data_IF_545757250750
#
_entry.id   IF_545757250750
#
_cell.length_a   1.000
_cell.length_b   1.000
_cell.length_c   1.000
_cell.angle_alpha   90.00
_cell.angle_beta   90.00
_cell.angle_gamma   90.00
#
_symmetry.space_group_name_H-M   'P 1'
#
loop_
_entity.id
_entity.type
_entity.pdbx_description
1 polymer ?
#
# COMPACT_ATOMS: atom_id res chain seq x y z
N UNK A 1 65.10 -9.57 -14.32
CA UNK A 1 64.12 -10.19 -13.58
C UNK A 1 62.78 -9.70 -13.43
N UNK A 2 61.84 -10.03 -14.04
CA UNK A 2 60.41 -9.92 -13.37
C UNK A 2 59.77 -8.07 -13.57
N UNK A 3 59.07 -7.83 -14.10
CA UNK A 3 57.55 -8.65 -14.06
C UNK A 3 56.80 -7.81 -15.38
N UNK A 4 55.98 -8.10 -16.15
CA UNK A 4 54.62 -7.19 -16.91
C UNK A 4 53.63 -7.12 -16.11
N UNK A 5 52.80 -6.00 -16.50
CA UNK A 5 51.59 -5.93 -16.09
C UNK A 5 50.84 -5.06 -16.93
N UNK A 6 49.98 -5.65 -18.02
CA UNK A 6 49.16 -5.83 -19.13
C UNK A 6 48.33 -4.53 -18.15
N UNK A 7 47.15 -3.80 -18.54
CA UNK A 7 46.23 -2.95 -18.65
C UNK A 7 45.12 -3.73 -19.46
N UNK A 8 43.97 -4.37 -19.55
CA UNK A 8 43.75 -4.62 -21.15
C UNK A 8 42.33 -4.04 -20.28
N UNK A 9 41.32 -3.74 -21.61
CA UNK A 9 40.19 -3.25 -21.89
C UNK A 9 39.04 -3.59 -20.96
N UNK A 10 38.21 -2.87 -20.44
CA UNK A 10 36.62 -2.83 -20.05
C UNK A 10 36.06 -1.83 -21.32
N UNK A 11 35.01 -2.82 -22.61
CA UNK A 11 34.19 -2.09 -22.76
C UNK A 11 32.86 -1.76 -22.32
N UNK A 12 32.44 -1.08 -21.58
CA UNK A 12 30.89 -0.29 -21.74
C UNK A 12 29.79 0.27 -22.89
N UNK A 13 28.92 -0.18 -22.95
CA UNK A 13 27.54 -0.41 -23.67
C UNK A 13 27.16 -1.14 -24.56
N UNK A 14 26.47 -1.85 -23.94
CA UNK A 14 25.62 -3.01 -24.48
C UNK A 14 24.30 -1.53 -25.49
N UNK A 15 24.87 -1.80 -26.85
CA UNK A 15 23.62 -1.12 -27.27
C UNK A 15 22.47 -1.75 -28.47
N UNK A 16 21.69 -2.04 -27.96
CA UNK A 16 20.07 -2.78 -28.51
C UNK A 16 19.50 -1.68 -29.74
N UNK A 17 19.83 -2.02 -31.53
CA UNK A 17 18.94 -1.22 -32.39
C UNK A 17 17.75 -1.58 -32.24
N UNK A 18 16.57 -1.06 -32.70
CA UNK A 18 15.20 -1.70 -32.78
C UNK A 18 15.17 -1.73 -34.46
N UNK A 19 14.76 -2.76 -34.97
CA UNK A 19 14.37 -2.91 -36.54
C UNK A 19 12.79 -2.46 -36.79
N UNK A 20 12.86 -2.19 -38.11
CA UNK A 20 11.53 -1.46 -38.45
C UNK A 20 10.81 -2.22 -39.72
N UNK A 21 9.77 -2.39 -39.55
CA UNK A 21 8.38 -3.14 -41.14
C UNK A 21 8.14 -1.79 -41.62
N UNK A 22 8.10 -2.51 -43.20
CA UNK A 22 7.67 -1.44 -44.25
C UNK A 22 6.66 -1.41 -44.16
N UNK A 23 6.30 -0.06 -45.13
CA UNK A 23 5.03 0.30 -45.65
C UNK A 23 3.56 -0.38 -46.68
N UNK A 24 2.54 0.04 -46.30
CA UNK A 24 1.49 0.34 -47.28
C UNK A 24 -0.24 -0.34 -46.99
N UNK A 25 -0.85 0.66 -47.45
CA UNK A 25 -2.16 -0.15 -48.61
C UNK A 25 -3.24 1.03 -47.46
N UNK A 26 -3.74 1.73 -47.64
CA UNK A 26 -5.27 2.23 -48.56
C UNK A 26 -6.40 1.64 -48.41
N UNK A 27 -7.66 2.34 -47.41
CA UNK A 27 -8.89 2.07 -48.10
C UNK A 27 -9.70 2.76 -46.76
N UNK A 28 -10.20 3.72 -46.92
CA UNK A 28 -11.92 4.25 -46.93
C UNK A 28 -13.14 3.34 -46.20
N UNK A 29 -13.60 4.28 -45.23
CA UNK A 29 -14.97 4.48 -44.66
C UNK A 29 -15.23 4.13 -43.35
N UNK A 30 -16.53 4.66 -42.58
CA UNK A 30 -16.69 4.50 -40.96
C UNK A 30 -17.84 4.02 -39.69
N UNK A 31 -18.04 4.57 -39.31
CA UNK A 31 -17.19 4.33 -37.80
C UNK A 31 -18.13 3.37 -36.87
N UNK A 32 -17.45 2.88 -35.99
CA UNK A 32 -18.06 1.61 -35.08
C UNK A 32 -17.89 2.13 -33.95
N UNK A 33 -18.52 2.59 -32.67
CA UNK A 33 -18.05 2.38 -31.38
C UNK A 33 -17.77 1.14 -30.62
N UNK A 34 -16.27 1.47 -29.88
CA UNK A 34 -16.71 0.22 -28.92
C UNK A 34 -15.48 1.02 -27.98
N UNK A 35 -15.96 1.05 -26.49
CA UNK A 35 -15.15 1.55 -25.30
C UNK A 35 -14.23 0.60 -24.83
N UNK A 36 -12.43 0.67 -25.68
CA UNK A 36 -11.73 -0.01 -25.26
C UNK A 36 -10.46 0.91 -25.07
N UNK A 37 -9.82 1.67 -23.98
CA UNK A 37 -9.01 2.84 -23.96
C UNK A 37 -7.53 1.45 -24.03
N UNK A 38 -7.09 0.95 -24.56
CA UNK A 38 -5.75 0.58 -24.93
C UNK A 38 -4.65 1.70 -24.86
N UNK A 39 -3.83 2.01 -24.01
CA UNK A 39 -3.03 3.42 -24.11
C UNK A 39 -1.88 2.46 -24.71
N UNK A 40 -1.37 2.91 -25.75
CA UNK A 40 -0.40 2.68 -26.95
C UNK A 40 0.50 4.04 -26.75
N UNK A 41 1.71 3.81 -25.94
CA UNK A 41 2.63 5.12 -25.39
C UNK A 41 3.71 5.20 -26.77
N UNK A 42 3.13 5.74 -27.80
CA UNK A 42 4.27 6.03 -28.79
C UNK A 42 4.72 7.41 -28.75
N UNK A 43 6.36 7.79 -28.55
CA UNK A 43 6.20 9.15 -28.70
C UNK A 43 7.07 9.41 -30.01
N UNK A 44 6.36 10.26 -31.00
CA UNK A 44 6.49 10.70 -32.19
C UNK A 44 7.18 12.24 -31.94
N UNK A 45 8.47 12.42 -32.60
CA UNK A 45 8.77 13.85 -32.71
C UNK A 45 8.24 13.99 -34.18
N UNK A 46 7.50 15.54 -34.01
CA UNK A 46 7.43 15.96 -35.19
C UNK A 46 7.24 17.15 -34.91
N UNK A 47 8.21 18.27 -34.82
CA UNK A 47 8.31 20.21 -35.42
C UNK A 47 7.26 19.72 -36.36
N UNK A 48 6.11 21.06 -37.00
CA UNK A 48 5.58 21.27 -37.47
C UNK A 48 4.91 22.70 -37.45
N UNK A 49 6.15 23.60 -37.20
CA UNK A 49 5.88 25.01 -37.45
C UNK A 49 4.49 25.15 -38.53
N UNK A 50 3.28 25.75 -38.14
CA UNK A 50 2.33 26.08 -38.60
C UNK A 50 3.25 27.77 -39.83
N UNK A 51 3.54 27.71 -40.67
CA UNK A 51 3.64 28.98 -41.60
C UNK A 51 2.27 29.40 -41.61
N UNK A 52 2.06 30.48 -41.15
CA UNK A 52 0.86 31.55 -41.97
C UNK A 52 1.44 33.10 -42.49
N UNK A 53 1.39 32.53 -43.96
CA UNK A 53 1.85 33.59 -45.32
C UNK A 53 0.81 34.93 -44.88
N UNK A 54 1.71 36.30 -43.93
CA UNK A 54 0.72 37.28 -44.28
C UNK A 54 1.73 38.22 -45.54
N UNK A 55 1.41 37.99 -46.46
CA UNK A 55 1.69 39.41 -47.38
C UNK A 55 1.46 40.68 -46.91
N UNK A 56 2.79 41.58 -47.01
CA UNK A 56 2.46 43.11 -46.75
C UNK A 56 3.75 43.23 -47.42
N UNK A 57 4.36 44.06 -48.40
CA UNK A 57 5.93 44.62 -49.23
C UNK A 57 5.99 45.66 -47.70
N UNK A 58 6.92 45.99 -47.44
CA UNK A 58 7.75 47.17 -47.54
C UNK A 58 9.25 46.03 -46.44
N UNK A 59 10.39 46.33 -46.52
CA UNK A 59 11.78 46.67 -46.07
C UNK A 59 12.15 45.15 -45.19
N UNK A 60 13.91 44.85 -45.87
CA UNK A 60 14.38 43.68 -45.58
C UNK A 60 15.03 44.03 -44.06
N UNK A 61 14.61 43.36 -43.29
CA UNK A 61 15.17 43.18 -42.23
C UNK A 61 14.75 41.97 -41.29
N UNK A 62 15.67 40.66 -41.63
CA UNK A 62 15.97 39.86 -41.10
C UNK A 62 16.41 40.19 -39.08
N UNK A 63 14.84 40.04 -38.74
CA UNK A 63 15.44 39.71 -36.96
C UNK A 63 15.20 38.33 -36.73
N UNK A 64 16.52 37.61 -36.28
CA UNK A 64 16.38 36.51 -36.11
C UNK A 64 16.13 36.29 -34.54
N UNK A 65 14.65 36.42 -34.29
CA UNK A 65 14.02 36.21 -33.10
C UNK A 65 14.32 34.57 -32.38
N UNK A 66 15.39 34.18 -31.83
CA UNK A 66 15.69 33.37 -30.55
C UNK A 66 14.46 33.16 -29.72
N UNK A 67 14.03 32.14 -30.13
CA UNK A 67 12.76 31.18 -29.04
C UNK A 67 13.62 31.84 -27.49
N UNK A 68 13.17 32.36 -26.91
CA UNK A 68 13.78 31.93 -25.05
C UNK A 68 13.70 30.74 -25.18
N UNK A 69 15.19 30.14 -24.01
CA UNK A 69 14.85 28.67 -23.82
C UNK A 69 13.76 28.51 -23.00
N UNK A 70 13.46 27.44 -22.97
CA UNK A 70 12.06 26.44 -22.32
C UNK A 70 12.36 27.06 -20.93
N UNK A 71 12.11 28.15 -20.79
CA UNK A 71 11.53 28.30 -18.87
C UNK A 71 10.38 26.97 -18.57
N UNK A 72 10.73 26.35 -17.87
CA UNK A 72 10.17 25.12 -17.50
C UNK A 72 8.82 25.97 -17.18
N UNK A 73 7.47 24.89 -17.50
CA UNK A 73 5.94 25.66 -17.63
C UNK A 73 5.32 25.85 -15.81
N UNK A 74 6.37 27.23 -15.33
CA UNK A 74 5.56 27.21 -14.00
C UNK A 74 3.88 27.69 -14.51
N UNK A 75 3.35 26.38 -14.31
CA UNK A 75 1.69 26.72 -15.18
C UNK A 75 1.01 25.34 -15.45
N UNK A 76 1.31 23.97 -14.86
CA UNK A 76 0.27 23.17 -14.76
C UNK A 76 0.12 22.84 -13.38
N UNK A 77 -0.84 23.21 -13.05
CA UNK A 77 -1.68 23.01 -12.22
C UNK A 77 -1.77 22.05 -11.81
N UNK A 78 -0.91 20.81 -11.08
CA UNK A 78 -0.77 19.36 -10.89
C UNK A 78 -2.69 18.88 -10.39
N UNK A 79 -2.82 18.22 -11.59
CA UNK A 79 -3.97 17.01 -11.25
C UNK A 79 -3.69 16.93 -9.34
N UNK A 80 -5.89 17.56 -8.70
CA UNK A 80 -5.54 17.47 -7.73
C UNK A 80 -5.25 15.60 -6.75
N UNK A 81 -5.34 14.95 -7.62
CA UNK A 81 -4.71 13.28 -7.35
C UNK A 81 -3.23 13.10 -7.41
N UNK A 82 -2.07 14.06 -7.77
CA UNK A 82 -0.69 14.04 -7.85
C UNK A 82 0.00 14.06 -7.19
N UNK A 83 -0.66 14.98 -5.91
CA UNK A 83 0.15 15.69 -4.75
C UNK A 83 0.43 14.96 -3.26
N UNK A 84 0.03 13.36 -3.73
CA UNK A 84 0.56 12.40 -2.80
C UNK A 84 1.59 11.47 -3.30
N UNK A 85 2.90 11.74 -3.45
CA UNK A 85 4.27 11.19 -4.02
C UNK A 85 5.29 11.74 -3.03
N UNK A 86 6.14 10.67 -2.02
CA UNK A 86 7.28 11.01 -1.49
C UNK A 86 8.60 11.82 -3.17
N UNK A 87 9.40 12.38 -2.65
CA UNK A 87 10.64 12.40 -3.24
C UNK A 87 11.42 11.22 -3.58
N UNK A 88 11.98 10.92 -4.61
CA UNK A 88 12.55 9.53 -4.90
C UNK A 88 13.65 9.14 -4.14
N UNK A 89 14.25 10.14 -3.13
CA UNK A 89 15.86 10.03 -2.34
C UNK A 89 15.04 9.62 -0.96
N UNK A 90 13.89 10.60 -0.87
CA UNK A 90 13.28 10.48 0.51
C UNK A 90 12.15 8.98 0.50
N UNK A 91 11.68 8.48 -0.65
CA UNK A 91 11.10 7.29 -0.77
C UNK A 91 11.74 6.51 -0.27
N UNK A 92 13.32 5.90 -0.67
CA UNK A 92 14.11 4.79 -0.29
C UNK A 92 14.35 4.96 1.02
N UNK A 93 15.18 6.00 2.06
CA UNK A 93 15.32 5.86 3.01
C UNK A 93 13.69 5.62 4.02
N UNK A 94 12.61 5.98 3.45
CA UNK A 94 11.44 5.95 4.29
C UNK A 94 11.08 4.19 4.05
N UNK A 95 11.12 3.72 3.08
CA UNK A 95 10.86 2.44 2.20
C UNK A 95 11.87 1.27 3.48
N UNK A 96 12.78 1.69 3.19
CA UNK A 96 13.89 0.90 4.15
C UNK A 96 12.98 0.66 5.83
N UNK A 97 13.27 1.83 6.05
CA UNK A 97 12.55 2.28 7.55
C UNK A 97 11.30 1.90 7.40
N UNK A 98 10.61 1.73 6.56
CA UNK A 98 9.26 1.31 6.66
C UNK A 98 9.57 -0.06 6.74
N UNK A 99 9.98 -0.99 6.09
CA UNK A 99 9.93 -2.28 6.36
C UNK A 99 10.58 -2.68 7.82
N UNK A 100 11.47 -2.10 8.47
CA UNK A 100 11.94 -2.22 9.72
C UNK A 100 10.34 -2.45 11.01
N UNK A 101 9.75 -0.81 10.70
CA UNK A 101 8.89 -0.57 11.65
C UNK A 101 7.93 -1.63 11.34
N UNK A 102 7.34 -2.13 10.19
CA UNK A 102 6.13 -3.24 9.89
C UNK A 102 6.72 -4.13 10.57
N UNK A 103 7.77 -4.93 10.07
CA UNK A 103 8.10 -6.10 10.83
C UNK A 103 8.01 -6.36 12.24
N UNK A 104 8.80 -5.52 13.41
CA UNK A 104 8.49 -4.83 14.52
C UNK A 104 6.85 -4.75 15.14
N UNK A 105 5.94 -4.04 14.34
CA UNK A 105 4.92 -4.13 14.31
C UNK A 105 3.76 -5.26 14.46
N UNK A 106 4.18 -6.29 12.82
CA UNK A 106 3.99 -7.19 12.57
C UNK A 106 4.11 -8.42 14.38
N UNK A 107 5.49 -8.20 14.45
CA UNK A 107 5.34 -9.25 15.73
C UNK A 107 4.86 -9.08 17.15
N UNK A 108 4.90 -7.67 16.91
CA UNK A 108 3.54 -7.24 18.34
C UNK A 108 2.28 -7.06 18.51
N UNK A 109 1.41 -7.34 17.27
CA UNK A 109 0.52 -7.09 16.79
C UNK A 109 0.24 -8.83 16.84
N UNK A 110 0.97 -9.87 15.97
CA UNK A 110 0.60 -10.94 15.70
C UNK A 110 0.64 -11.53 17.13
N UNK A 111 1.13 -11.65 18.01
CA UNK A 111 1.84 -12.04 19.58
C UNK A 111 0.14 -11.98 20.24
N UNK A 112 -0.12 -10.70 20.28
CA UNK A 112 -1.63 -10.13 20.75
C UNK A 112 -2.77 -11.30 19.87
N UNK A 113 -2.62 -11.43 18.75
CA UNK A 113 -3.76 -11.76 17.92
C UNK A 113 -3.21 -13.64 18.45
N UNK A 114 -2.08 -13.97 18.21
CA UNK A 114 -2.07 -15.68 18.93
C UNK A 114 -2.87 -15.35 20.30
N UNK A 115 -2.67 -14.81 20.96
CA UNK A 115 -3.70 -14.85 22.74
C UNK A 115 -4.79 -14.93 22.38
N UNK A 116 -5.40 -14.09 21.40
CA UNK A 116 -6.55 -14.14 21.54
C UNK A 116 -7.29 -15.47 20.83
N UNK A 117 -6.74 -15.81 19.89
CA UNK A 117 -7.31 -17.09 19.06
C UNK A 117 -6.96 -18.49 20.19
N UNK A 118 -5.90 -18.92 20.89
CA UNK A 118 -5.14 -19.84 21.29
C UNK A 118 -5.38 -19.42 22.76
N UNK A 119 -6.09 -18.37 23.51
CA UNK A 119 -6.50 -18.18 24.55
C UNK A 119 -7.17 -19.51 25.11
N UNK A 120 -8.41 -19.80 24.72
CA UNK A 120 -9.12 -21.00 25.12
C UNK A 120 -9.24 -22.02 24.53
N UNK A 121 -8.53 -22.58 23.50
CA UNK A 121 -7.42 -23.82 23.24
C UNK A 121 -6.87 -24.23 24.64
N UNK A 122 -6.19 -23.56 25.07
CA UNK A 122 -5.19 -23.03 26.54
C UNK A 122 -6.28 -23.80 27.54
N UNK A 123 -6.73 -23.19 27.80
CA UNK A 123 -8.13 -23.27 28.57
C UNK A 123 -8.32 -24.87 29.15
N UNK A 124 -9.14 -24.91 27.52
CA UNK A 124 -9.59 -26.66 27.52
C UNK A 124 -8.58 -27.54 27.15
N UNK A 125 -7.13 -27.28 27.04
CA UNK A 125 -6.19 -28.45 26.97
C UNK A 125 -5.71 -28.19 28.80
N UNK A 126 -5.75 -27.14 29.72
CA UNK A 126 -5.87 -27.47 31.32
C UNK A 126 -6.18 -28.00 31.29
N UNK A 127 -7.76 -27.75 31.30
CA UNK A 127 -9.05 -28.24 31.91
C UNK A 127 -8.71 -30.08 31.83
N UNK A 128 -8.67 -29.99 30.20
CA UNK A 128 -8.60 -31.58 29.76
C UNK A 128 -7.45 -32.55 30.68
N UNK A 129 -6.43 -31.85 31.12
CA UNK A 129 -5.11 -32.84 31.26
C UNK A 129 -5.40 -32.83 33.18
N UNK A 130 -5.54 -31.24 33.63
CA UNK A 130 -5.50 -31.56 34.98
C UNK A 130 -6.56 -31.62 35.80
N UNK A 131 -7.63 -31.76 35.06
CA UNK A 131 -8.58 -31.64 35.62
C UNK A 131 -9.56 -30.44 36.90
N UNK A 132 -8.50 -29.47 36.86
CA UNK A 132 -8.79 -28.36 37.85
C UNK A 132 -8.51 -26.94 36.70
N UNK A 133 -9.20 -25.90 37.07
CA UNK A 133 -9.28 -24.34 36.54
C UNK A 133 -8.32 -23.55 36.65
N UNK A 134 -7.32 -24.33 37.56
CA UNK A 134 -6.45 -23.87 38.37
C UNK A 134 -5.04 -22.92 36.93
N UNK A 135 -5.06 -21.71 36.84
CA UNK A 135 -4.50 -21.18 35.56
C UNK A 135 -3.45 -20.70 36.20
N UNK A 136 -2.16 -21.24 37.29
CA UNK A 136 -1.10 -21.66 37.30
C UNK A 136 0.02 -22.34 36.28
N UNK A 137 -0.65 -22.93 35.67
CA UNK A 137 0.58 -23.97 34.80
C UNK A 137 0.68 -23.25 33.49
N UNK A 138 2.20 -23.14 33.72
CA UNK A 138 2.67 -22.94 32.08
C UNK A 138 2.42 -23.45 30.87
N UNK A 139 1.73 -22.92 30.09
CA UNK A 139 1.22 -23.31 28.64
C UNK A 139 2.53 -24.13 28.01
N UNK A 140 2.51 -24.69 27.34
CA UNK A 140 3.17 -25.64 26.41
C UNK A 140 3.68 -24.49 25.11
N UNK A 141 5.19 -24.89 24.49
CA UNK A 141 5.10 -23.79 23.59
C UNK A 141 4.96 -24.39 22.11
N UNK A 142 4.39 -25.46 21.95
CA UNK A 142 4.40 -26.15 21.37
C UNK A 142 2.51 -25.64 20.44
N UNK A 143 1.32 -25.30 21.51
CA UNK A 143 0.90 -24.99 21.59
C UNK A 143 0.37 -23.32 20.30
N UNK A 144 1.47 -22.27 21.31
CA UNK A 144 1.76 -21.21 20.84
C UNK A 144 2.28 -21.33 19.08
N UNK A 145 3.39 -21.95 19.07
CA UNK A 145 3.86 -22.72 17.43
C UNK A 145 2.46 -22.46 16.96
N UNK A 146 1.59 -23.84 17.11
CA UNK A 146 0.37 -24.10 16.39
C UNK A 146 -0.13 -22.59 16.00
N UNK A 147 -0.23 -21.92 17.15
CA UNK A 147 -1.48 -20.62 16.66
C UNK A 147 -1.14 -19.83 15.82
N UNK A 148 0.54 -19.76 16.25
CA UNK A 148 1.11 -19.09 15.00
C UNK A 148 1.49 -19.34 13.86
N UNK A 149 1.47 -20.57 13.12
CA UNK A 149 1.42 -21.13 12.26
C UNK A 149 -0.08 -21.25 11.59
N UNK A 150 -1.08 -21.17 12.28
CA UNK A 150 -2.45 -20.94 12.03
C UNK A 150 -2.49 -19.76 11.25
N UNK A 151 -2.69 -18.43 11.96
CA UNK A 151 -2.43 -17.12 11.80
C UNK A 151 -1.40 -16.76 10.75
N UNK A 152 -0.43 -17.62 10.32
CA UNK A 152 0.72 -17.19 9.16
C UNK A 152 -0.20 -18.16 8.13
N UNK A 153 -0.58 -19.00 8.11
CA UNK A 153 -1.53 -19.41 6.62
C UNK A 153 -2.83 -19.02 6.51
N UNK A 154 -3.28 -18.40 7.71
CA UNK A 154 -4.70 -17.84 7.08
C UNK A 154 -4.55 -16.54 6.74
N UNK A 155 -3.25 -15.67 7.06
CA UNK A 155 -3.10 -14.33 6.18
C UNK A 155 -2.38 -14.51 4.93
N UNK A 156 -2.01 -15.89 4.59
CA UNK A 156 -1.49 -16.10 3.47
C UNK A 156 -2.56 -16.15 2.23
N UNK A 157 -3.41 -17.00 2.71
CA UNK A 157 -4.31 -16.94 2.11
C UNK A 157 -5.62 -15.99 1.63
N UNK A 158 -5.85 -15.32 2.67
CA UNK A 158 -6.84 -14.08 2.85
C UNK A 158 -6.39 -12.77 3.07
N UNK A 159 -5.35 -12.71 3.98
CA UNK A 159 -4.75 -11.50 4.09
C UNK A 159 -4.63 -10.46 3.24
N UNK A 160 -4.50 -11.09 1.59
CA UNK A 160 -4.26 -9.81 0.38
C UNK A 160 -5.48 -8.52 0.22
N UNK A 161 -6.96 -9.45 0.46
CA UNK A 161 -7.58 -8.58 0.22
C UNK A 161 -8.04 -7.51 1.28
N UNK A 162 -7.50 -7.98 2.96
CA UNK A 162 -7.26 -6.81 4.29
C UNK A 162 -6.15 -5.90 3.32
N UNK A 163 -5.40 -6.26 3.07
CA UNK A 163 -3.96 -5.62 2.92
C UNK A 163 -4.55 -4.33 1.90
N UNK A 164 -5.28 -4.67 1.01
CA UNK A 164 -5.30 -3.74 -0.13
C UNK A 164 -6.55 -2.77 0.16
N UNK A 165 -7.20 -3.43 0.91
CA UNK A 165 -8.37 -1.94 1.50
C UNK A 165 -7.99 -1.66 2.30
N UNK A 166 -6.62 -1.61 3.20
CA UNK A 166 -5.66 -0.58 4.39
C UNK A 166 -5.05 0.21 3.49
N UNK A 167 -4.47 -0.66 2.23
CA UNK A 167 -3.26 0.10 1.58
C UNK A 167 -3.80 0.89 0.78
N UNK A 168 -4.80 0.65 -0.08
CA UNK A 168 -4.91 1.50 -1.22
C UNK A 168 -6.59 1.95 -1.45
N UNK A 169 -7.56 1.02 -1.13
CA UNK A 169 -9.17 1.60 -0.86
C UNK A 169 -9.27 2.75 0.52
N UNK A 170 -8.49 2.53 1.34
CA UNK A 170 -9.12 3.86 2.19
C UNK A 170 -8.23 5.37 2.06
N UNK A 171 -7.14 5.04 1.65
CA UNK A 171 -5.90 5.98 2.14
C UNK A 171 -5.07 5.78 1.44
N UNK A 172 -4.10 6.43 0.03
CA UNK A 172 -3.18 6.29 -0.34
C UNK A 172 -1.80 6.45 0.93
N UNK A 173 -0.96 5.11 0.72
CA UNK A 173 -0.29 5.38 1.36
C UNK A 173 1.16 5.51 0.52
N UNK A 174 2.04 6.44 1.04
CA UNK A 174 3.61 6.82 0.62
C UNK A 174 4.49 6.01 1.84
N UNK A 175 5.46 5.12 1.69
CA UNK A 175 6.34 4.74 2.45
C UNK A 175 6.68 5.74 3.81
N UNK A 176 6.31 7.21 3.83
CA UNK A 176 6.86 7.94 4.79
C UNK A 176 5.65 8.31 5.21
N UNK A 177 4.18 8.30 5.09
CA UNK A 177 3.17 8.34 5.78
C UNK A 177 2.57 6.87 6.36
N UNK A 178 3.77 5.61 5.84
CA UNK A 178 3.63 4.50 6.53
C UNK A 178 3.93 4.68 8.02
N UNK A 179 4.99 4.64 7.74
CA UNK A 179 6.06 5.26 9.10
C UNK A 179 5.09 6.12 10.48
N UNK A 180 4.83 7.06 9.86
CA UNK A 180 4.05 7.70 10.77
C UNK A 180 3.08 7.11 11.67
N UNK A 181 2.09 6.34 10.85
CA UNK A 181 0.95 5.41 10.66
C UNK A 181 1.54 4.26 11.76
N UNK A 182 2.46 3.57 12.07
CA UNK A 182 2.90 2.83 12.89
C UNK A 182 3.20 3.46 14.01
N UNK A 183 4.11 4.36 13.85
CA UNK A 183 4.77 4.78 15.33
C UNK A 183 3.61 5.42 15.78
N UNK A 184 2.42 6.46 15.19
CA UNK A 184 0.80 7.26 16.00
C UNK A 184 0.38 5.74 16.33
N UNK A 185 -0.01 4.66 15.43
CA UNK A 185 -0.83 3.72 16.23
C UNK A 185 0.23 3.13 17.44
N UNK A 186 1.47 3.05 17.80
CA UNK A 186 2.34 2.38 18.88
C UNK A 186 2.61 3.32 19.84
N UNK A 187 2.73 4.61 19.75
CA UNK A 187 2.14 5.78 20.56
C UNK A 187 0.99 6.07 21.06
N UNK A 188 -0.33 5.48 20.71
CA UNK A 188 -1.14 5.42 21.12
C UNK A 188 -1.92 4.21 21.90
N UNK A 189 -1.66 2.87 21.62
CA UNK A 189 -0.99 1.97 22.41
C UNK A 189 0.06 2.23 23.62
N UNK A 190 0.97 2.56 23.43
CA UNK A 190 1.53 2.95 24.96
C UNK A 190 1.21 3.04 25.30
N UNK A 191 0.25 4.69 25.54
CA UNK A 191 0.34 5.50 26.74
C UNK A 191 -1.18 5.00 26.70
N UNK A 192 -2.25 3.96 26.21
CA UNK A 192 -2.91 3.53 26.68
C UNK A 192 -2.97 2.41 27.42
N UNK A 193 -2.04 1.81 27.06
CA UNK A 193 -1.29 0.17 28.27
C UNK A 193 -0.81 1.27 29.04
N UNK A 194 -0.46 2.34 29.33
CA UNK A 194 0.59 2.88 30.49
C UNK A 194 -0.78 2.90 31.61
N UNK A 195 -1.37 3.48 30.97
CA UNK A 195 -3.01 4.07 32.11
C UNK A 195 -3.79 2.37 32.37
N UNK A 196 -3.32 1.54 31.41
CA UNK A 196 -3.92 0.39 32.13
C UNK A 196 -5.18 -0.32 31.33
N UNK A 197 -5.41 0.76 29.73
CA UNK A 197 -6.76 0.64 29.46
C UNK A 197 -6.66 -0.27 28.09
N UNK A 198 -7.22 -1.77 28.48
CA UNK A 198 -7.42 -2.32 27.13
C UNK A 198 -7.85 -1.99 25.88
N UNK A 199 -6.88 -1.49 24.92
CA UNK A 199 -7.65 -1.06 23.50
C UNK A 199 -7.35 -2.32 22.19
N UNK A 200 -8.11 -1.42 21.44
CA UNK A 200 -7.49 -2.80 20.29
C UNK A 200 -6.75 -1.81 19.08
N UNK A 201 -6.09 -2.94 19.66
CA UNK A 201 -4.60 -2.29 17.86
C UNK A 201 -5.12 -2.40 16.40
N UNK A 202 -6.00 -2.83 15.91
CA UNK A 202 -6.48 -2.58 14.65
C UNK A 202 -7.41 -0.88 14.83
N UNK A 203 -8.35 -0.55 16.14
CA UNK A 203 -8.92 0.78 15.78
C UNK A 203 -7.85 1.82 15.82
N UNK A 204 -6.30 1.54 16.80
CA UNK A 204 -5.29 2.41 16.37
C UNK A 204 -4.69 2.25 15.26
N UNK A 205 -4.13 1.36 14.65
CA UNK A 205 -3.83 1.12 13.33
C UNK A 205 -4.75 2.36 12.36
N UNK A 206 -6.28 1.94 12.37
CA UNK A 206 -7.04 2.68 11.28
C UNK A 206 -7.46 4.02 11.89
N UNK A 207 -7.53 4.12 13.15
CA UNK A 207 -7.84 5.49 13.45
C UNK A 207 -6.52 6.42 12.90
N UNK A 208 -4.88 5.74 12.92
CA UNK A 208 -3.95 6.41 12.45
C UNK A 208 -3.74 6.12 10.98
N UNK A 209 -4.20 5.61 10.28
CA UNK A 209 -4.17 5.46 8.67
C UNK A 209 -5.30 7.00 8.14
N UNK A 210 -6.50 6.97 9.20
CA UNK A 210 -7.64 8.04 8.72
C UNK A 210 -6.95 9.15 9.00
N UNK A 211 -6.35 9.05 9.99
CA UNK A 211 -5.58 10.81 10.28
C UNK A 211 -4.68 11.64 9.64
N UNK A 212 -3.88 10.55 9.17
CA UNK A 212 -2.43 10.85 8.18
C UNK A 212 -3.11 11.13 6.69
N UNK A 213 -3.89 10.32 6.35
CA UNK A 213 -5.44 10.52 5.30
C UNK A 213 -5.43 12.20 5.11
N UNK A 214 -6.05 11.91 6.24
CA UNK A 214 -6.70 13.65 6.23
C UNK A 214 -5.73 14.70 6.78
N UNK A 215 -4.97 14.82 7.42
CA UNK A 215 -3.66 15.50 7.77
C UNK A 215 -2.86 16.03 6.12
N UNK A 216 -3.07 14.87 5.78
CA UNK A 216 -2.30 15.19 4.16
C UNK A 216 -3.06 15.99 2.97
N UNK A 217 -4.70 15.27 2.62
CA UNK A 217 -5.71 16.46 1.91
C UNK A 217 -7.14 15.82 2.34
N UNK A 218 -8.09 16.87 2.24
CA UNK A 218 -9.20 16.57 2.83
C UNK A 218 -10.07 15.58 1.85
N UNK A 219 -9.61 15.01 0.73
CA UNK A 219 -10.14 13.90 -0.24
C UNK A 219 -9.74 12.60 -0.17
N UNK A 220 -8.47 12.84 0.61
CA UNK A 220 -7.47 11.46 0.48
C UNK A 220 -7.82 10.30 1.08
N UNK A 221 -8.95 10.38 2.18
CA UNK A 221 -9.84 9.24 2.52
C UNK A 221 -11.15 8.94 2.24
N UNK A 222 -11.30 7.59 2.12
CA UNK A 222 -12.48 7.18 1.33
C UNK A 222 -13.68 7.16 2.35
N UNK A 223 -13.97 7.93 3.29
CA UNK A 223 -15.38 8.33 3.65
C UNK A 223 -16.52 6.75 4.02
N UNK A 224 -16.87 6.41 2.79
CA UNK A 224 -17.67 5.35 2.63
C UNK A 224 -16.99 3.94 2.89
N UNK A 225 -16.08 3.81 2.75
CA UNK A 225 -15.12 2.70 2.99
C UNK A 225 -15.03 2.55 4.35
N UNK A 226 -14.50 3.82 5.33
CA UNK A 226 -14.28 3.93 6.58
C UNK A 226 -16.06 3.79 7.71
N UNK A 227 -16.43 4.20 6.86
CA UNK A 227 -18.03 4.03 7.80
C UNK A 227 -18.22 2.43 7.70
N UNK A 228 -18.52 1.93 6.63
CA UNK A 228 -18.15 0.31 6.30
C UNK A 228 -17.79 -0.57 7.51
N UNK A 229 -16.47 0.19 7.75
CA UNK A 229 -15.66 -0.30 8.74
C UNK A 229 -15.98 -0.66 10.02
N UNK A 230 -16.66 0.75 10.10
CA UNK A 230 -17.17 1.15 11.87
C UNK A 230 -18.30 0.12 11.79
N UNK A 231 -19.33 0.25 11.14
CA UNK A 231 -20.57 -0.57 10.94
C UNK A 231 -20.46 -2.12 11.14
N UNK A 232 -18.77 -2.72 10.42
CA UNK A 232 -18.68 -4.07 10.41
C UNK A 232 -18.31 -4.36 12.23
N UNK A 233 -17.60 -3.72 12.37
CA UNK A 233 -17.10 -3.43 13.62
C UNK A 233 -17.95 -4.03 15.00
N UNK A 234 -19.02 -2.33 14.54
CA UNK A 234 -20.33 -2.45 15.49
C UNK A 234 -21.33 -3.81 15.29
N UNK A 235 -21.52 -4.66 13.86
CA UNK A 235 -22.19 -5.83 13.80
C UNK A 235 -21.59 -6.81 14.35
N UNK A 236 -20.38 -7.01 14.23
CA UNK A 236 -19.70 -8.42 14.31
C UNK A 236 -19.32 -8.96 15.70
N UNK A 237 -19.52 -7.88 16.69
CA UNK A 237 -19.59 -7.95 17.69
C UNK A 237 -20.83 -8.83 18.35
N UNK A 238 -21.72 -8.16 17.76
CA UNK A 238 -23.23 -9.21 18.78
C UNK A 238 -23.63 -10.53 17.78
N UNK A 239 -23.05 -9.87 16.55
CA UNK A 239 -23.22 -11.82 15.77
C UNK A 239 -22.17 -12.89 16.54
N UNK A 240 -20.99 -12.33 17.17
CA UNK A 240 -20.03 -13.40 17.43
C UNK A 240 -20.98 -13.61 19.08
N UNK A 241 -21.18 -12.90 19.53
CA UNK A 241 -21.30 -12.95 20.93
C UNK A 241 -22.98 -13.98 20.81
N UNK A 242 -23.99 -14.04 19.60
CA UNK A 242 -25.25 -14.43 19.23
C UNK A 242 -24.74 -15.87 18.74
N UNK A 243 -23.93 -16.21 18.00
CA UNK A 243 -23.61 -17.59 17.24
C UNK A 243 -23.04 -18.19 18.65
N UNK A 244 -21.87 -17.45 19.33
CA UNK A 244 -21.25 -18.22 20.29
C UNK A 244 -22.34 -18.43 21.45
N UNK A 245 -23.63 -17.88 22.00
CA UNK A 245 -24.46 -18.15 22.88
C UNK A 245 -25.62 -19.57 22.27
N UNK A 246 -25.78 -19.40 20.96
CA UNK A 246 -26.42 -20.34 20.36
C UNK A 246 -25.83 -21.98 19.92
N UNK A 247 -24.27 -21.70 19.68
CA UNK A 247 -23.49 -23.09 19.87
C UNK A 247 -23.27 -23.27 21.48
N UNK A 248 -22.94 -22.42 22.40
CA UNK A 248 -22.98 -23.42 23.45
C UNK A 248 -24.90 -23.72 24.01
N UNK A 249 -25.89 -23.20 23.84
CA UNK A 249 -27.32 -23.67 24.03
C UNK A 249 -27.42 -24.90 23.33
N UNK A 250 -27.15 -25.13 22.27
CA UNK A 250 -27.20 -26.53 21.74
C UNK A 250 -26.40 -27.76 22.18
N UNK A 251 -24.83 -27.23 22.64
CA UNK A 251 -24.24 -27.80 23.48
C UNK A 251 -24.95 -28.58 24.57
N UNK A 252 -25.35 -28.18 24.98
CA UNK A 252 -26.54 -28.28 26.59
C UNK A 252 -27.33 -28.85 26.41
N UNK A 253 -28.03 -28.78 25.13
CA UNK A 253 -29.19 -29.61 25.09
C UNK A 253 -28.77 -30.98 24.51
N UNK A 254 -27.57 -31.30 24.10
CA UNK A 254 -27.19 -32.59 23.52
C UNK A 254 -26.26 -33.31 24.36
N UNK A 255 -25.39 -32.35 25.08
CA UNK A 255 -25.00 -32.89 26.62
C UNK A 255 -25.55 -33.09 27.82
#
# INVERSE_FOLDING_TARGET
SQGKANQSEVPSHFEVKPSYPDETGNSNKPPRKNNQLNVIISYSSNDQCLNTDINHNLTNGKMNVSCPPNLDTIGEEPDPIDLVKDRPAEAQVFSSLQIVTAVFGSFAHGGNDVSNAIGPLIGLWIIATTQSVDSSKTTDIWILVYGGVGISVGLWIWGRRVIQTLGEDLTKMTPSSGVCIEIGSALTVLIASKIGLPISTTHCKVGSVVFVGRARSRDNVNWGIFRNILLAWLVTLPAAGAISALLMYIFTLVV
#
